data_IF_427524588986
#
_entry.id   IF_427524588986
#
_cell.length_a   1.000
_cell.length_b   1.000
_cell.length_c   1.000
_cell.angle_alpha   90.00
_cell.angle_beta   90.00
_cell.angle_gamma   90.00
#
_symmetry.space_group_name_H-M   'P 1'
#
loop_
_entity.id
_entity.type
_entity.pdbx_description
1 polymer ?
#
# COMPACT_ATOMS: atom_id res chain seq x y z
N UNK A 1 -6.32 -7.37 -38.76
CA UNK A 1 -7.99 -7.21 -38.11
C UNK A 1 -7.51 -7.93 -36.70
N UNK A 2 -7.53 -7.00 -35.72
CA UNK A 2 -7.02 -6.69 -34.51
C UNK A 2 -8.27 -7.65 -33.40
N UNK A 3 -8.07 -8.58 -32.92
CA UNK A 3 -8.54 -9.75 -32.26
C UNK A 3 -8.54 -9.12 -30.79
N UNK A 4 -9.04 -7.68 -30.21
CA UNK A 4 -8.77 -7.46 -28.57
C UNK A 4 -9.40 -8.56 -27.66
N UNK A 5 -8.48 -9.27 -27.48
CA UNK A 5 -8.33 -10.15 -26.04
C UNK A 5 -9.20 -9.57 -24.60
N UNK A 6 -10.40 -9.54 -24.40
CA UNK A 6 -10.91 -9.53 -23.33
C UNK A 6 -10.87 -10.47 -22.43
N UNK A 7 -9.74 -10.56 -21.18
CA UNK A 7 -9.71 -11.57 -20.04
C UNK A 7 -11.47 -11.13 -19.29
N UNK A 8 -11.79 -12.31 -19.07
CA UNK A 8 -13.01 -12.87 -18.12
C UNK A 8 -12.54 -12.69 -16.92
N UNK A 9 -13.31 -11.83 -15.79
CA UNK A 9 -13.09 -11.11 -14.60
C UNK A 9 -12.67 -12.65 -13.46
N UNK A 10 -11.58 -12.26 -13.14
CA UNK A 10 -11.07 -13.62 -12.07
C UNK A 10 -11.74 -13.67 -10.80
N UNK A 11 -12.92 -12.58 -10.62
CA UNK A 11 -13.70 -12.39 -9.34
C UNK A 11 -14.83 -13.52 -9.52
N UNK A 12 -15.27 -14.08 -10.00
CA UNK A 12 -15.86 -15.19 -10.22
C UNK A 12 -15.26 -16.55 -9.88
N UNK A 13 -14.39 -17.13 -9.80
CA UNK A 13 -13.36 -18.10 -9.41
C UNK A 13 -12.69 -17.99 -8.30
N UNK A 14 -12.81 -17.10 -7.54
CA UNK A 14 -12.24 -16.44 -6.25
C UNK A 14 -13.57 -16.72 -5.36
N UNK A 15 -14.45 -16.10 -5.55
CA UNK A 15 -16.23 -16.59 -5.35
C UNK A 15 -16.28 -18.20 -4.90
N UNK A 16 -16.01 -19.11 -5.99
CA UNK A 16 -16.43 -20.66 -5.57
C UNK A 16 -15.29 -20.92 -4.39
N UNK A 17 -14.28 -20.35 -4.42
CA UNK A 17 -13.36 -20.85 -2.92
C UNK A 17 -14.05 -20.09 -1.82
N UNK A 18 -14.46 -19.58 -1.65
CA UNK A 18 -15.10 -19.05 -0.19
C UNK A 18 -16.41 -19.40 0.51
N UNK A 19 -16.80 -20.14 -0.27
CA UNK A 19 -17.89 -20.86 0.36
C UNK A 19 -17.85 -21.74 1.89
N UNK A 20 -17.56 -21.30 2.78
CA UNK A 20 -17.73 -21.74 3.91
C UNK A 20 -18.97 -22.26 4.72
N UNK A 21 -19.41 -23.01 5.14
CA UNK A 21 -20.30 -23.63 6.04
C UNK A 21 -20.25 -22.75 7.03
N UNK A 22 -21.45 -22.16 7.51
CA UNK A 22 -21.63 -21.36 8.72
C UNK A 22 -21.62 -22.15 10.08
N UNK A 23 -20.73 -21.13 10.84
CA UNK A 23 -20.87 -21.74 12.06
C UNK A 23 -20.43 -20.56 12.99
N UNK A 24 -21.55 -19.92 13.40
CA UNK A 24 -21.73 -18.81 14.27
C UNK A 24 -21.35 -19.11 15.78
N UNK A 25 -20.29 -17.95 16.74
CA UNK A 25 -20.52 -17.73 17.73
C UNK A 25 -20.15 -16.37 17.62
N UNK A 26 -21.12 -15.06 18.08
CA UNK A 26 -20.20 -14.08 18.53
C UNK A 26 -19.71 -13.83 19.51
N UNK A 27 -18.12 -13.86 19.44
CA UNK A 27 -17.21 -13.30 20.34
C UNK A 27 -17.11 -11.96 20.87
N UNK A 28 -17.59 -11.42 21.62
CA UNK A 28 -17.61 -9.87 22.20
C UNK A 28 -16.35 -9.39 22.47
N UNK A 29 -15.39 -8.93 21.96
CA UNK A 29 -14.22 -8.30 22.17
C UNK A 29 -14.10 -7.18 22.59
N UNK A 30 -14.25 -6.96 24.07
CA UNK A 30 -14.13 -6.39 25.00
C UNK A 30 -12.71 -5.54 24.86
N UNK A 31 -12.87 -4.04 24.24
CA UNK A 31 -12.33 -3.10 23.95
C UNK A 31 -11.24 -2.69 25.66
N UNK A 32 -10.39 -2.91 25.75
CA UNK A 32 -9.17 -2.55 26.94
C UNK A 32 -9.21 -0.54 26.13
N UNK A 33 -9.29 -0.12 27.14
CA UNK A 33 -9.24 1.36 27.62
C UNK A 33 -7.64 2.09 27.15
N UNK A 34 -8.16 2.48 25.73
CA UNK A 34 -7.03 3.63 25.72
C UNK A 34 -7.57 5.37 26.57
N UNK A 35 -6.41 6.00 26.79
CA UNK A 35 -6.50 6.76 28.13
C UNK A 35 -7.76 7.92 27.36
N UNK A 36 -8.40 8.62 28.46
CA UNK A 36 -9.51 9.21 28.35
C UNK A 36 -9.22 10.85 27.87
N UNK A 37 -9.85 11.46 26.69
CA UNK A 37 -10.50 12.13 27.55
C UNK A 37 -10.68 13.69 27.00
N UNK A 38 -10.56 13.71 25.50
CA UNK A 38 -11.59 14.95 24.83
C UNK A 38 -13.19 14.28 24.60
N UNK A 39 -14.18 14.66 25.44
CA UNK A 39 -15.24 14.37 24.81
C UNK A 39 -15.21 14.75 22.89
N UNK A 40 -15.39 14.08 22.06
CA UNK A 40 -15.37 14.72 20.76
C UNK A 40 -16.78 15.34 20.83
N UNK A 41 -17.29 16.81 21.31
CA UNK A 41 -18.21 17.44 20.45
C UNK A 41 -18.21 17.43 19.14
N UNK A 42 -19.66 16.89 18.52
CA UNK A 42 -19.66 17.31 17.14
C UNK A 42 -19.32 18.75 16.92
N UNK A 43 -18.61 18.81 15.93
CA UNK A 43 -18.33 20.39 15.29
C UNK A 43 -19.40 21.58 15.08
N UNK A 44 -20.62 20.03 14.21
CA UNK A 44 -22.03 21.08 13.85
C UNK A 44 -22.22 21.45 15.59
N UNK A 45 -22.44 20.98 17.13
CA UNK A 45 -22.69 21.49 18.10
C UNK A 45 -21.73 22.82 18.44
N UNK A 46 -20.12 23.05 18.10
CA UNK A 46 -20.01 24.34 18.28
C UNK A 46 -20.13 25.49 17.09
N UNK A 47 -20.93 25.29 16.19
CA UNK A 47 -20.85 26.26 14.97
C UNK A 47 -22.46 26.54 15.37
N UNK A 48 -22.05 28.13 15.62
CA UNK A 48 -23.85 29.39 15.75
C UNK A 48 -24.53 29.14 13.92
N UNK A 49 -25.78 28.36 13.89
CA UNK A 49 -26.31 28.71 12.57
C UNK A 49 -26.01 30.31 12.09
N UNK A 50 -25.86 30.89 12.88
CA UNK A 50 -25.70 32.31 11.89
C UNK A 50 -24.70 32.34 11.73
N UNK A 51 -23.01 31.78 12.46
CA UNK A 51 -22.01 31.65 11.50
C UNK A 51 -22.31 30.87 9.92
N UNK A 52 -23.25 29.74 9.94
CA UNK A 52 -23.23 29.09 8.88
C UNK A 52 -23.98 29.94 7.75
N UNK A 53 -25.19 30.35 8.00
CA UNK A 53 -25.53 31.29 6.96
C UNK A 53 -24.87 32.94 6.70
N UNK A 54 -24.22 33.03 7.33
CA UNK A 54 -22.87 34.32 6.79
C UNK A 54 -22.12 33.31 6.11
N UNK A 55 -21.55 32.13 6.53
CA UNK A 55 -20.69 31.05 5.54
C UNK A 55 -21.29 31.17 4.20
N UNK A 56 -22.33 30.42 4.09
CA UNK A 56 -23.48 30.33 2.79
C UNK A 56 -23.49 31.37 2.10
N UNK A 57 -24.01 32.83 2.71
CA UNK A 57 -24.01 33.79 1.95
C UNK A 57 -23.23 33.92 0.74
N UNK A 58 -21.64 34.07 1.77
CA UNK A 58 -20.65 34.39 1.30
C UNK A 58 -20.25 33.90 -0.02
N UNK A 59 -20.79 32.63 0.20
CA UNK A 59 -19.98 31.52 -0.43
C UNK A 59 -21.04 31.27 -1.97
N UNK A 60 -21.80 32.13 -2.40
CA UNK A 60 -22.40 32.12 -3.51
C UNK A 60 -21.95 32.76 -4.86
N UNK A 61 -21.92 32.19 -5.67
CA UNK A 61 -21.57 32.77 -7.12
C UNK A 61 -23.03 33.50 -7.25
N UNK A 62 -22.18 34.44 -8.63
CA UNK A 62 -23.16 35.13 -9.15
C UNK A 62 -24.30 34.39 -9.65
N UNK A 63 -24.25 33.51 -10.08
CA UNK A 63 -25.48 32.16 -10.94
C UNK A 63 -26.53 31.90 -9.66
N UNK A 64 -26.22 32.42 -8.53
CA UNK A 64 -26.14 31.81 -6.77
C UNK A 64 -26.19 30.24 -6.70
N UNK A 65 -25.43 29.56 -7.39
CA UNK A 65 -24.85 28.34 -7.09
C UNK A 65 -23.70 28.62 -5.69
N UNK A 66 -23.33 27.26 -4.84
CA UNK A 66 -22.51 27.07 -3.88
C UNK A 66 -21.01 27.16 -3.88
N UNK A 67 -20.07 28.16 -3.84
CA UNK A 67 -18.71 27.93 -4.48
C UNK A 67 -18.36 27.27 -3.08
N UNK A 68 -17.82 25.62 -2.77
CA UNK A 68 -17.47 25.05 -1.53
C UNK A 68 -15.84 25.00 -1.54
N UNK A 69 -15.27 25.13 -2.98
CA UNK A 69 -13.54 25.37 -2.98
C UNK A 69 -13.22 26.13 -3.20
N UNK A 70 -11.67 26.59 -3.71
CA UNK A 70 -10.85 27.64 -4.09
C UNK A 70 -11.21 28.99 -3.71
N UNK A 71 -10.86 29.92 -4.26
CA UNK A 71 -10.75 31.42 -3.76
C UNK A 71 -12.17 32.29 -3.69
N UNK A 72 -12.26 32.17 -2.00
CA UNK A 72 -13.83 32.90 -1.84
C UNK A 72 -14.77 31.89 -1.25
N UNK A 73 -14.13 30.88 -1.12
CA UNK A 73 -15.12 29.67 -1.24
C UNK A 73 -15.57 29.41 0.04
N UNK A 74 -16.62 28.90 0.61
CA UNK A 74 -17.01 28.43 2.36
C UNK A 74 -16.16 28.01 3.12
N UNK A 75 -15.58 27.27 2.34
CA UNK A 75 -14.23 26.40 3.11
C UNK A 75 -13.19 27.26 2.97
N UNK A 76 -12.81 27.49 1.83
CA UNK A 76 -11.35 28.75 2.18
C UNK A 76 -11.58 29.92 3.43
N UNK A 77 -12.91 30.56 3.64
CA UNK A 77 -12.82 31.06 4.40
C UNK A 77 -12.49 30.87 5.66
N UNK A 78 -13.60 29.34 6.12
CA UNK A 78 -13.44 28.83 7.41
C UNK A 78 -11.98 27.94 7.44
N UNK A 79 -11.29 27.71 6.47
CA UNK A 79 -9.64 27.32 6.96
C UNK A 79 -8.68 28.35 7.02
N UNK A 80 -9.10 29.83 6.21
CA UNK A 80 -8.57 31.26 6.59
C UNK A 80 -8.45 31.08 8.30
N UNK A 81 -10.05 31.60 8.73
CA UNK A 81 -9.82 31.67 10.35
C UNK A 81 -9.44 30.80 11.11
N UNK A 82 -9.79 29.50 10.47
CA UNK A 82 -8.86 28.08 11.43
C UNK A 82 -7.20 28.83 11.84
N UNK A 83 -6.47 28.53 10.31
CA UNK A 83 -5.41 28.87 10.40
C UNK A 83 -4.65 30.18 10.41
N UNK A 84 -5.53 31.33 10.44
CA UNK A 84 -5.03 32.57 11.29
C UNK A 84 -4.83 32.33 12.49
N UNK A 85 -6.01 31.66 13.45
CA UNK A 85 -6.17 31.79 14.91
C UNK A 85 -5.33 30.68 15.00
N UNK A 86 -4.70 29.79 14.47
CA UNK A 86 -3.33 28.67 14.84
C UNK A 86 -2.23 29.59 14.91
N UNK A 87 -2.02 30.57 13.95
CA UNK A 87 -0.79 31.09 13.78
C UNK A 87 -0.53 32.32 14.79
N UNK A 88 -1.69 32.86 15.43
CA UNK A 88 -1.56 33.61 16.70
C UNK A 88 -2.01 32.95 17.72
N UNK A 89 -1.79 32.01 17.94
CA UNK A 89 -1.39 30.56 19.52
C UNK A 89 -0.25 30.41 18.81
N UNK A 90 0.49 30.16 18.16
CA UNK A 90 1.96 29.43 17.99
C UNK A 90 2.83 31.37 17.66
N UNK A 91 2.45 32.15 17.73
CA UNK A 91 3.23 33.58 17.67
C UNK A 91 2.84 33.95 19.48
N UNK A 92 1.80 33.65 20.28
CA UNK A 92 1.80 33.73 21.85
C UNK A 92 2.05 32.52 22.41
N UNK A 93 2.03 31.71 22.00
CA UNK A 93 3.58 30.43 22.48
C UNK A 93 5.04 30.89 22.88
N UNK A 94 5.39 31.29 21.35
CA UNK A 94 6.53 31.85 21.08
C UNK A 94 6.84 32.92 22.01
N UNK A 95 6.18 34.03 21.94
CA UNK A 95 6.19 34.99 22.95
C UNK A 95 6.14 35.25 24.34
N UNK A 96 5.55 34.33 24.99
CA UNK A 96 5.28 33.55 26.01
C UNK A 96 4.63 34.67 26.64
N UNK A 97 3.43 35.37 26.13
CA UNK A 97 2.37 36.38 26.64
C UNK A 97 1.52 36.37 25.43
N UNK A 98 0.37 36.58 25.80
CA UNK A 98 -1.00 37.22 24.73
C UNK A 98 -1.18 38.47 24.60
N UNK A 99 -2.31 38.76 23.27
CA UNK A 99 -1.97 39.78 22.74
C UNK A 99 -2.99 40.98 23.86
N UNK A 100 -2.28 42.02 23.86
CA UNK A 100 -2.31 42.48 24.99
C UNK A 100 -2.17 42.99 26.37
N UNK A 101 -1.50 41.69 27.04
CA UNK A 101 -1.19 41.35 27.95
C UNK A 101 0.15 42.36 28.42
N UNK A 102 0.12 42.64 29.85
CA UNK A 102 0.94 43.69 30.38
C UNK A 102 2.53 42.80 30.47
N UNK A 103 2.14 41.54 30.37
CA UNK A 103 3.31 40.74 30.07
C UNK A 103 4.46 41.10 29.46
N UNK A 104 3.89 41.60 28.22
CA UNK A 104 4.71 42.00 26.85
C UNK A 104 5.47 43.01 27.23
N UNK A 105 5.01 44.22 28.43
CA UNK A 105 5.97 45.63 28.18
C UNK A 105 7.29 45.33 28.87
N UNK A 106 8.50 45.35 28.15
CA UNK A 106 9.82 45.18 27.66
C UNK A 106 10.53 43.68 27.91
N UNK A 107 9.59 42.69 27.52
CA UNK A 107 10.03 41.42 27.24
C UNK A 107 10.90 41.27 26.61
N UNK A 108 11.59 42.39 25.60
CA UNK A 108 12.68 42.33 24.68
C UNK A 108 12.49 41.63 23.54
N UNK A 109 11.31 41.28 23.21
CA UNK A 109 10.21 40.76 21.85
C UNK A 109 9.08 41.07 22.07
N UNK A 110 8.30 41.07 21.10
CA UNK A 110 6.68 42.44 20.77
C UNK A 110 6.13 41.79 19.54
N UNK A 111 4.95 41.53 19.56
CA UNK A 111 3.91 41.47 18.08
C UNK A 111 4.73 42.47 17.09
N UNK A 112 4.66 42.62 15.47
CA UNK A 112 5.28 43.70 14.78
C UNK A 112 4.40 43.23 13.61
N UNK A 113 3.15 43.42 13.70
CA UNK A 113 1.86 43.15 12.79
C UNK A 113 1.62 41.74 12.04
N UNK A 114 1.72 41.87 10.88
CA UNK A 114 1.02 40.86 10.55
C UNK A 114 1.33 41.09 8.80
N UNK A 115 2.17 40.23 7.92
CA UNK A 115 1.90 39.74 6.61
C UNK A 115 1.00 39.39 5.77
N UNK A 116 0.41 39.39 4.89
CA UNK A 116 -0.38 38.70 3.45
C UNK A 116 0.77 38.03 2.89
N UNK A 117 -0.10 36.96 3.14
CA UNK A 117 0.58 35.60 2.31
C UNK A 117 -0.34 34.75 1.62
N UNK A 118 -0.13 34.66 0.50
CA UNK A 118 -0.96 33.10 -0.22
C UNK A 118 -0.93 31.85 -0.33
N UNK A 119 -1.16 31.13 0.33
CA UNK A 119 -1.06 29.49 0.56
C UNK A 119 -1.94 28.83 -0.18
N UNK A 120 -1.14 27.89 -0.76
CA UNK A 120 -1.58 26.77 -0.97
C UNK A 120 -2.47 25.68 0.21
N UNK A 121 -3.38 25.09 -0.19
CA UNK A 121 -4.31 24.47 0.77
C UNK A 121 -4.74 23.11 -0.03
N UNK A 122 -5.07 22.45 0.55
CA UNK A 122 -5.62 21.44 0.06
C UNK A 122 -6.73 21.02 -0.93
N UNK A 123 -7.72 22.69 -0.49
CA UNK A 123 -9.21 23.43 -1.17
C UNK A 123 -8.94 24.55 -1.92
N UNK A 124 -7.44 24.83 -1.98
CA UNK A 124 -7.28 26.04 -3.05
C UNK A 124 -6.27 26.89 -2.48
N UNK A 125 -6.16 28.15 -2.80
CA UNK A 125 -5.03 29.15 -2.35
C UNK A 125 -5.83 29.78 -1.42
N UNK A 126 -5.42 29.89 -0.61
CA UNK A 126 -6.24 31.18 0.81
C UNK A 126 -5.11 32.39 1.02
N UNK A 127 -5.49 33.04 1.00
CA UNK A 127 -5.02 34.86 1.59
C UNK A 127 -4.99 34.69 2.81
N UNK A 128 -3.63 34.26 3.76
CA UNK A 128 -3.97 34.55 5.19
C UNK A 128 -2.95 35.97 5.72
N UNK A 129 -3.26 36.07 6.74
CA UNK A 129 -2.73 37.62 7.38
C UNK A 129 -1.45 36.54 8.83
N UNK A 130 -0.38 36.68 8.29
CA UNK A 130 0.76 35.36 9.20
C UNK A 130 0.90 36.54 9.91
N UNK A 131 1.35 36.19 11.62
CA UNK A 131 1.86 37.36 12.52
C UNK A 131 3.24 37.62 12.42
N UNK A 132 3.86 38.08 13.38
CA UNK A 132 5.43 38.68 13.20
C UNK A 132 5.45 39.15 14.63
N UNK A 133 6.83 38.72 14.80
CA UNK A 133 7.14 39.49 16.27
C UNK A 133 8.32 40.00 15.09
N UNK A 134 8.84 41.60 16.15
CA UNK A 134 9.77 42.40 15.99
C UNK A 134 11.11 42.03 16.06
N UNK A 135 11.56 40.93 16.67
CA UNK A 135 12.82 40.43 16.20
C UNK A 135 13.37 40.11 15.37
N UNK A 136 12.05 39.15 14.64
CA UNK A 136 11.92 38.19 13.39
C UNK A 136 12.71 36.81 13.56
N UNK A 137 12.47 36.43 15.01
CA UNK A 137 12.86 35.06 15.30
C UNK A 137 11.93 34.13 15.42
N UNK A 138 10.07 34.75 15.27
CA UNK A 138 9.20 33.80 15.10
C UNK A 138 9.39 33.11 13.71
N UNK A 139 9.10 32.00 13.96
CA UNK A 139 9.13 30.97 12.70
C UNK A 139 7.67 29.98 12.64
N UNK A 140 6.74 30.43 12.18
CA UNK A 140 5.39 29.29 11.91
C UNK A 140 5.80 28.31 11.31
N UNK A 141 5.33 26.84 12.19
CA UNK A 141 5.18 25.68 11.84
C UNK A 141 4.08 25.34 10.95
N UNK A 142 2.81 25.59 11.01
CA UNK A 142 1.99 25.73 10.42
C UNK A 142 2.26 26.20 8.50
N UNK A 143 2.58 27.94 8.59
CA UNK A 143 3.16 28.04 7.21
C UNK A 143 4.34 28.70 7.14
N UNK A 144 5.37 27.72 7.29
CA UNK A 144 7.27 28.52 6.97
C UNK A 144 7.01 29.54 6.64
N UNK A 145 7.98 30.58 6.76
CA UNK A 145 8.21 31.77 6.28
C UNK A 145 8.30 31.73 4.61
N UNK A 146 9.56 30.46 4.35
CA UNK A 146 9.38 30.71 2.66
C UNK A 146 9.21 29.69 2.00
N UNK A 147 7.65 29.01 2.73
CA UNK A 147 6.81 28.05 1.90
C UNK A 147 5.48 29.10 1.57
N UNK A 148 4.99 28.35 0.56
CA UNK A 148 3.63 28.98 -0.04
C UNK A 148 2.73 28.11 0.11
N UNK A 149 3.13 26.91 0.95
CA UNK A 149 1.73 26.09 1.22
C UNK A 149 1.89 26.00 2.67
N UNK A 150 0.65 25.26 3.40
CA UNK A 150 0.10 24.84 4.90
C UNK A 150 1.24 23.45 4.47
N UNK A 151 1.97 22.98 5.91
CA UNK A 151 2.23 22.16 6.26
C UNK A 151 1.18 20.33 6.16
N UNK A 152 1.59 19.42 5.56
CA UNK A 152 0.62 18.43 5.38
C UNK A 152 -0.19 18.71 4.36
N UNK A 153 -1.17 17.75 3.82
CA UNK A 153 -2.27 17.37 2.87
C UNK A 153 -1.87 17.30 1.66
N UNK A 154 -1.67 18.98 1.47
CA UNK A 154 -1.08 18.68 -0.45
C UNK A 154 -0.07 18.01 -0.89
N UNK A 155 0.56 17.80 0.09
CA UNK A 155 1.64 16.98 -0.36
C UNK A 155 1.71 15.27 0.08
N UNK A 156 0.77 15.39 0.79
CA UNK A 156 -0.17 13.51 0.79
C UNK A 156 -0.67 13.51 -0.40
N UNK A 157 -1.44 14.46 -0.90
CA UNK A 157 -2.72 14.52 -1.88
C UNK A 157 -1.62 14.30 -3.61
N UNK A 158 -0.36 14.87 -3.45
CA UNK A 158 0.18 14.53 -4.35
C UNK A 158 1.10 13.52 -4.81
N UNK A 159 1.16 12.69 -3.58
CA UNK A 159 2.36 11.86 -3.22
C UNK A 159 1.29 10.62 -3.61
N UNK A 160 -0.18 10.52 -3.18
CA UNK A 160 -1.07 9.91 -3.67
C UNK A 160 -1.57 9.58 -4.63
N UNK A 161 -1.65 10.90 -6.02
CA UNK A 161 -2.32 11.05 -6.35
C UNK A 161 -0.88 10.15 -8.00
N UNK A 162 0.26 10.66 -7.56
CA UNK A 162 1.38 9.80 -8.33
C UNK A 162 1.52 8.49 -7.68
N UNK A 163 1.23 7.49 -6.40
CA UNK A 163 1.30 6.28 -6.32
C UNK A 163 0.15 5.95 -7.06
N UNK A 164 -0.97 6.12 -7.61
CA UNK A 164 -1.87 5.97 -8.18
C UNK A 164 -1.50 5.84 -9.86
N UNK A 165 -0.41 6.49 -9.91
CA UNK A 165 -0.05 6.34 -11.66
C UNK A 165 -0.29 7.67 -12.77
N UNK A 166 -0.48 8.59 -11.61
CA UNK A 166 -1.00 9.87 -12.63
C UNK A 166 0.49 10.51 -12.71
N UNK A 167 0.82 10.90 -14.25
CA UNK A 167 1.76 11.59 -14.38
C UNK A 167 1.74 12.76 -14.04
N UNK A 168 3.09 13.53 -13.60
CA UNK A 168 3.03 15.22 -12.84
C UNK A 168 2.39 16.59 -13.77
N UNK A 169 2.25 15.90 -14.81
CA UNK A 169 1.27 16.59 -15.63
C UNK A 169 -0.12 16.56 -15.56
N UNK A 170 -0.39 15.14 -15.43
CA UNK A 170 -2.10 14.85 -15.18
C UNK A 170 -2.23 15.61 -13.58
N UNK A 171 -1.28 15.53 -12.71
CA UNK A 171 -1.23 15.77 -10.98
C UNK A 171 -1.54 17.21 -11.19
N UNK A 172 -0.88 17.93 -12.19
CA UNK A 172 -0.66 19.45 -12.31
C UNK A 172 -2.17 20.06 -12.88
N UNK A 173 -3.16 19.38 -14.08
CA UNK A 173 -3.98 19.53 -13.89
C UNK A 173 -4.92 19.22 -13.35
N UNK A 174 -5.23 18.29 -12.50
CA UNK A 174 -6.26 17.61 -11.79
C UNK A 174 -5.84 18.99 -10.42
N UNK A 175 -5.25 19.16 -10.16
CA UNK A 175 -4.92 20.54 -9.44
C UNK A 175 -5.60 21.71 -9.63
N UNK A 176 -5.22 21.75 -10.67
CA UNK A 176 -5.45 23.58 -11.35
C UNK A 176 -7.35 22.72 -11.58
N UNK A 177 -8.21 21.86 -11.90
CA UNK A 177 -9.44 21.96 -12.25
C UNK A 177 -10.26 21.16 -10.94
N UNK A 178 -9.76 20.74 -10.32
CA UNK A 178 -10.68 20.15 -9.07
C UNK A 178 -10.46 21.38 -7.94
N UNK A 179 -8.83 21.99 -7.61
CA UNK A 179 -9.07 22.43 -6.45
C UNK A 179 -8.30 24.01 -6.85
N UNK A 180 -8.71 24.40 -7.79
CA UNK A 180 -7.77 26.04 -8.67
C UNK A 180 -6.28 26.15 -8.67
N UNK A 181 -5.74 25.04 -8.30
CA UNK A 181 -4.49 25.23 -7.41
C UNK A 181 -3.18 25.21 -8.19
N UNK A 182 -2.54 26.33 -8.50
CA UNK A 182 -1.67 26.03 -9.72
C UNK A 182 0.05 25.80 -8.74
N UNK A 183 0.37 24.94 -9.49
CA UNK A 183 1.61 24.37 -9.13
C UNK A 183 2.82 24.34 -10.29
N UNK A 184 4.10 24.65 -9.90
CA UNK A 184 5.15 24.23 -11.46
C UNK A 184 5.38 22.72 -11.01
N UNK A 185 5.70 22.37 -12.23
CA UNK A 185 6.35 21.07 -12.55
C UNK A 185 7.36 20.34 -11.86
N UNK A 186 8.28 21.30 -11.39
CA UNK A 186 9.66 21.31 -10.62
C UNK A 186 8.95 20.55 -9.18
N UNK A 187 7.94 21.47 -8.45
CA UNK A 187 7.37 21.40 -7.07
C UNK A 187 6.82 20.23 -7.15
N UNK A 188 5.93 19.38 -8.13
CA UNK A 188 5.43 18.25 -8.28
C UNK A 188 6.54 17.25 -7.74
N UNK A 189 7.21 17.60 -8.81
CA UNK A 189 8.58 16.68 -9.07
C UNK A 189 9.20 16.46 -7.68
N UNK A 190 9.91 17.30 -6.86
CA UNK A 190 10.05 17.76 -5.51
C UNK A 190 9.79 16.66 -4.75
N UNK A 191 8.51 17.11 -4.77
CA UNK A 191 7.59 16.05 -3.53
C UNK A 191 7.64 14.84 -3.48
N UNK A 192 7.59 14.46 -5.04
CA UNK A 192 7.41 13.10 -5.70
C UNK A 192 8.86 12.31 -4.78
N UNK A 193 10.18 13.27 -5.22
CA UNK A 193 11.56 12.73 -5.27
C UNK A 193 11.80 12.47 -3.57
N UNK A 194 11.27 13.37 -2.98
CA UNK A 194 11.24 13.31 -1.09
C UNK A 194 10.86 11.99 -0.93
N UNK A 195 9.81 11.70 -1.16
CA UNK A 195 9.08 10.22 -1.23
C UNK A 195 9.77 9.23 -1.62
N UNK A 196 10.80 9.00 -2.65
CA UNK A 196 11.64 8.11 -3.59
C UNK A 196 12.79 7.79 -1.95
N UNK A 197 13.39 9.20 -1.89
CA UNK A 197 14.54 9.14 -1.05
C UNK A 197 14.00 8.21 0.34
N UNK A 198 12.51 8.03 1.33
CA UNK A 198 12.31 7.44 2.37
C UNK A 198 11.97 6.02 1.63
N UNK A 199 11.23 5.88 0.32
CA UNK A 199 11.12 4.24 -0.39
C UNK A 199 12.36 3.63 -0.06
N UNK A 200 13.23 4.43 -0.70
CA UNK A 200 15.06 3.57 -0.42
C UNK A 200 15.27 3.77 0.77
N UNK A 201 15.24 4.45 1.70
CA UNK A 201 15.63 4.25 3.27
C UNK A 201 15.10 2.91 3.85
N UNK A 202 13.31 3.20 3.67
CA UNK A 202 12.49 2.00 4.10
C UNK A 202 13.53 1.12 3.34
N UNK A 203 13.40 0.63 1.68
CA UNK A 203 13.86 -0.74 1.23
C UNK A 203 15.89 -1.52 1.90
N UNK A 204 16.15 -0.19 2.22
CA UNK A 204 17.05 -0.63 2.97
C UNK A 204 17.49 -0.69 4.37
N UNK A 205 16.60 -0.54 4.76
CA UNK A 205 16.53 -1.27 6.56
C UNK A 205 16.85 -2.15 7.01
N UNK A 206 17.40 -1.97 8.07
CA UNK A 206 18.04 -3.65 9.02
C UNK A 206 16.56 -4.54 8.99
N UNK A 207 16.24 -5.49 8.88
CA UNK A 207 15.27 -6.55 9.24
C UNK A 207 16.28 -7.66 10.22
N UNK A 208 14.82 -8.28 10.89
CA UNK A 208 14.66 -9.05 11.97
C UNK A 208 15.53 -10.39 11.55
N UNK A 209 16.37 -10.77 12.51
CA UNK A 209 17.66 -11.91 12.10
C UNK A 209 16.83 -13.26 11.44
N UNK A 210 15.67 -13.15 12.34
CA UNK A 210 14.79 -14.55 12.17
C UNK A 210 13.39 -14.69 11.90
N UNK A 211 12.97 -14.83 10.31
CA UNK A 211 11.66 -15.00 9.74
C UNK A 211 10.96 -16.54 9.84
N UNK A 212 10.12 -16.61 10.28
CA UNK A 212 8.83 -18.02 10.53
C UNK A 212 8.82 -18.27 9.25
N UNK A 213 8.17 -17.42 8.95
CA UNK A 213 7.36 -17.77 7.00
C UNK A 213 7.78 -16.53 6.27
N UNK A 214 8.57 -16.30 5.22
CA UNK A 214 8.45 -15.75 3.95
C UNK A 214 7.81 -16.13 2.68
N UNK A 215 6.90 -15.38 2.62
CA UNK A 215 6.34 -15.07 1.37
C UNK A 215 6.97 -14.21 -0.19
N UNK A 216 7.72 -15.48 -1.07
CA UNK A 216 8.06 -14.75 -2.15
C UNK A 216 6.93 -14.86 -3.57
N UNK A 217 7.15 -13.88 -4.18
CA UNK A 217 5.70 -13.45 -4.99
C UNK A 217 6.33 -12.48 -6.06
N UNK A 218 6.17 -12.67 -7.29
CA UNK A 218 6.22 -11.62 -8.58
C UNK A 218 5.16 -10.98 -8.89
N UNK A 219 4.68 -10.00 -9.21
CA UNK A 219 3.60 -9.30 -9.44
C UNK A 219 3.91 -8.69 -11.17
N UNK A 220 3.00 -8.79 -11.89
CA UNK A 220 3.63 -7.69 -13.42
C UNK A 220 3.12 -6.24 -12.75
N UNK A 221 3.83 -5.56 -13.06
CA UNK A 221 3.87 -3.80 -13.57
C UNK A 221 3.61 -3.30 -14.86
N UNK A 222 3.23 -2.32 -15.04
CA UNK A 222 3.47 -1.61 -15.92
C UNK A 222 4.71 -0.37 -16.11
N UNK A 223 5.54 0.07 -16.59
CA UNK A 223 6.40 0.56 -16.20
C UNK A 223 6.79 1.29 -17.29
N UNK A 224 6.64 2.78 -17.37
CA UNK A 224 7.03 3.50 -18.49
C UNK A 224 8.54 3.79 -18.23
N UNK A 225 9.51 3.42 -19.39
CA UNK A 225 11.08 3.20 -19.93
C UNK A 225 11.31 4.33 -21.18
N UNK A 226 11.63 5.65 -21.10
CA UNK A 226 12.14 6.09 -22.41
C UNK A 226 10.77 6.19 -23.35
N UNK A 227 9.44 6.90 -22.12
CA UNK A 227 8.43 6.96 -23.16
C UNK A 227 7.47 5.67 -23.13
N UNK A 228 8.31 4.78 -23.62
CA UNK A 228 7.43 3.12 -23.86
C UNK A 228 6.95 2.14 -22.88
N UNK A 229 5.74 2.18 -22.55
CA UNK A 229 5.03 1.31 -21.44
C UNK A 229 5.24 -0.01 -21.36
N UNK A 230 6.29 -0.58 -20.86
CA UNK A 230 6.64 -2.54 -20.47
C UNK A 230 5.89 -3.04 -19.22
N UNK A 231 5.61 -3.76 -19.55
CA UNK A 231 5.51 -5.26 -18.52
C UNK A 231 6.78 -5.63 -17.63
N UNK A 232 6.78 -5.18 -16.71
CA UNK A 232 8.53 -6.12 -16.18
C UNK A 232 7.41 -6.66 -14.51
N UNK A 233 8.44 -7.79 -13.97
CA UNK A 233 7.56 -8.15 -12.90
C UNK A 233 8.70 -7.70 -11.99
N UNK A 234 8.09 -7.34 -11.04
CA UNK A 234 8.25 -6.59 -9.78
C UNK A 234 8.37 -7.98 -8.41
N UNK A 235 9.33 -7.94 -8.08
CA UNK A 235 9.64 -8.85 -6.88
C UNK A 235 9.05 -8.51 -5.53
N UNK A 236 8.10 -9.36 -4.54
CA UNK A 236 7.96 -9.16 -3.59
C UNK A 236 8.26 -9.86 -2.88
N UNK A 237 8.87 -9.85 -1.37
CA UNK A 237 8.74 -10.53 -0.30
C UNK A 237 8.41 -9.78 0.62
N UNK A 238 7.14 -10.49 1.87
CA UNK A 238 6.62 -10.39 2.84
C UNK A 238 6.78 -11.54 3.75
N UNK A 239 7.45 -10.70 4.95
CA UNK A 239 7.42 -12.16 6.42
C UNK A 239 5.99 -12.29 6.88
N UNK A 240 6.47 -13.65 7.66
CA UNK A 240 5.71 -12.97 8.86
C UNK A 240 6.54 -12.89 10.09
N UNK A 241 6.31 -12.49 11.34
CA UNK A 241 7.04 -12.44 12.40
C UNK A 241 7.42 -13.01 13.42
N UNK A 242 7.98 -13.21 14.36
CA UNK A 242 7.86 -14.29 15.61
C UNK A 242 6.60 -13.32 16.35
N UNK A 243 5.79 -12.23 16.04
CA UNK A 243 5.13 -11.44 16.66
C UNK A 243 3.55 -12.14 15.98
N UNK A 244 3.87 -12.43 15.31
CA UNK A 244 2.60 -12.89 13.86
C UNK A 244 2.00 -12.14 13.44
N UNK A 245 2.83 -11.02 13.06
CA UNK A 245 2.29 -9.86 12.37
C UNK A 245 2.81 -9.74 10.66
N UNK A 246 2.48 -9.26 9.81
CA UNK A 246 3.04 -9.59 8.47
C UNK A 246 3.22 -8.17 7.78
N UNK A 247 4.72 -8.45 8.17
CA UNK A 247 5.70 -7.44 7.16
C UNK A 247 5.93 -7.25 5.68
N UNK A 248 6.18 -6.11 4.99
CA UNK A 248 6.81 -6.49 3.44
C UNK A 248 8.11 -5.68 4.09
N UNK A 249 8.53 -6.88 3.40
CA UNK A 249 10.27 -7.16 3.67
C UNK A 249 11.28 -6.19 2.52
N UNK A 250 10.57 -6.32 1.43
CA UNK A 250 11.19 -5.37 0.29
C UNK A 250 10.06 -5.96 -1.02
N UNK A 251 10.57 -4.79 -1.96
CA UNK A 251 9.87 -4.51 -3.31
C UNK A 251 11.47 -4.68 -4.62
N UNK A 252 11.10 -5.54 -5.30
CA UNK A 252 12.69 -5.15 -6.29
C UNK A 252 11.75 -5.34 -7.70
N UNK A 253 12.49 -4.43 -8.03
CA UNK A 253 11.98 -4.39 -9.84
C UNK A 253 13.26 -4.62 -11.16
N UNK A 254 12.30 -5.78 -11.63
CA UNK A 254 13.47 -6.08 -12.81
C UNK A 254 13.69 -5.32 -14.00
N UNK A 255 15.00 -4.81 -14.24
CA UNK A 255 15.10 -4.08 -15.15
C UNK A 255 14.87 -4.56 -16.54
N UNK A 256 15.00 -6.26 -16.62
CA UNK A 256 14.53 -6.42 -17.92
C UNK A 256 13.12 -6.63 -18.23
N UNK A 257 12.47 -6.54 -19.21
CA UNK A 257 10.83 -6.91 -19.50
C UNK A 257 11.15 -8.42 -19.32
N UNK A 258 9.62 -9.02 -18.93
CA UNK A 258 9.63 -10.72 -19.15
C UNK A 258 9.70 -11.30 -20.59
N UNK A 259 9.27 -10.61 -21.18
CA UNK A 259 8.96 -11.36 -22.67
C UNK A 259 10.44 -11.22 -23.16
N UNK A 260 11.86 -10.60 -22.93
CA UNK A 260 13.06 -10.95 -23.23
C UNK A 260 14.16 -11.51 -22.26
N UNK A 261 13.51 -11.67 -20.91
CA UNK A 261 14.01 -12.33 -19.73
C UNK A 261 13.98 -13.56 -19.93
N UNK A 262 15.63 -14.60 -19.91
CA UNK A 262 15.95 -15.75 -20.10
C UNK A 262 15.51 -16.51 -18.52
N UNK A 263 15.74 -18.01 -18.73
CA UNK A 263 15.03 -18.18 -18.06
C UNK A 263 16.21 -18.25 -16.51
N UNK A 264 16.74 -17.99 -16.88
CA UNK A 264 18.23 -18.63 -16.29
C UNK A 264 18.74 -16.80 -15.60
N UNK A 265 18.11 -15.51 -16.40
CA UNK A 265 17.95 -14.11 -15.34
C UNK A 265 17.01 -14.13 -14.26
N UNK A 266 15.83 -14.63 -14.09
CA UNK A 266 14.66 -14.82 -12.97
C UNK A 266 15.22 -15.44 -11.86
N UNK A 267 16.25 -16.50 -11.89
CA UNK A 267 17.01 -17.74 -10.70
C UNK A 267 18.52 -16.42 -10.41
N UNK A 268 19.20 -15.68 -11.43
CA UNK A 268 19.80 -15.07 -10.70
C UNK A 268 19.09 -13.67 -10.13
N UNK A 269 18.17 -13.33 -10.35
CA UNK A 269 17.29 -12.55 -9.72
C UNK A 269 16.76 -12.44 -8.23
N UNK A 270 16.37 -14.00 -8.34
CA UNK A 270 16.06 -14.08 -7.12
C UNK A 270 17.58 -14.29 -6.03
N UNK A 271 18.54 -14.57 -6.36
CA UNK A 271 19.68 -15.36 -5.85
C UNK A 271 19.53 -13.80 -5.24
N UNK A 272 20.04 -12.53 -6.11
CA UNK A 272 19.90 -11.34 -5.28
C UNK A 272 19.22 -10.66 -4.50
N UNK A 273 18.05 -10.81 -4.61
CA UNK A 273 16.79 -10.62 -3.56
C UNK A 273 17.14 -11.55 -2.24
N UNK A 274 17.68 -12.83 -2.51
CA UNK A 274 17.78 -13.56 -1.33
C UNK A 274 19.32 -12.82 -0.47
N UNK A 275 20.28 -12.28 -1.44
CA UNK A 275 21.74 -11.48 -0.86
C UNK A 275 21.42 -10.66 -0.41
N UNK A 276 20.55 -9.77 -0.36
CA UNK A 276 19.90 -8.34 -0.60
C UNK A 276 19.23 -8.50 1.13
N UNK A 277 18.41 -9.86 1.29
CA UNK A 277 17.76 -10.36 2.87
C UNK A 277 19.27 -10.29 3.68
N UNK A 278 19.71 -11.06 3.15
CA UNK A 278 20.87 -11.62 4.24
C UNK A 278 21.65 -10.28 4.42
N UNK A 279 22.12 -9.22 3.82
CA UNK A 279 22.86 -8.03 3.97
C UNK A 279 22.33 -7.05 4.67
N UNK A 280 20.79 -7.02 5.10
CA UNK A 280 19.75 -6.28 6.07
C UNK A 280 19.77 -7.28 7.26
N UNK A 281 20.34 -8.19 7.40
CA UNK A 281 20.26 -8.93 8.57
C UNK A 281 19.53 -10.03 8.90
N UNK A 282 19.01 -11.05 7.60
CA UNK A 282 18.22 -12.15 7.76
C UNK A 282 18.92 -13.26 7.63
N UNK A 283 19.23 -13.70 9.21
CA UNK A 283 19.99 -14.98 8.89
C UNK A 283 19.33 -16.17 8.75
N UNK A 284 18.40 -16.51 9.20
CA UNK A 284 17.36 -17.59 9.29
C UNK A 284 15.87 -17.28 8.93
N UNK A 285 15.87 -18.18 8.22
CA UNK A 285 13.88 -18.15 7.44
C UNK A 285 13.56 -19.85 7.60
N UNK A 286 12.72 -20.40 8.65
CA UNK A 286 12.39 -21.45 8.48
C UNK A 286 11.20 -21.75 7.37
N UNK A 287 10.46 -21.65 6.97
CA UNK A 287 9.28 -21.76 5.59
C UNK A 287 9.92 -20.52 4.29
N UNK A 288 10.19 -20.90 3.68
CA UNK A 288 9.99 -19.93 2.49
C UNK A 288 9.21 -20.78 1.35
N UNK A 289 7.91 -19.95 1.60
CA UNK A 289 6.45 -19.85 0.42
C UNK A 289 7.17 -19.22 -0.94
N UNK A 290 6.76 -20.10 -2.15
CA UNK A 290 7.38 -19.45 -3.78
C UNK A 290 6.27 -19.56 -4.87
N UNK A 291 6.02 -19.14 -5.60
CA UNK A 291 5.78 -19.27 -7.04
C UNK A 291 6.16 -20.85 -8.03
N UNK A 292 7.26 -21.28 -7.63
CA UNK A 292 7.98 -22.58 -8.56
C UNK A 292 8.46 -22.05 -9.51
N UNK A 293 9.20 -20.50 -9.67
CA UNK A 293 9.57 -20.70 -10.82
C UNK A 293 10.89 -21.35 -11.18
N UNK A 294 11.27 -21.45 -11.99
CA UNK A 294 12.94 -22.38 -12.17
C UNK A 294 13.58 -21.72 -12.02
N UNK A 295 14.88 -22.12 -10.62
CA UNK A 295 15.91 -21.93 -9.98
C UNK A 295 15.74 -21.15 -8.75
N UNK A 296 14.17 -21.40 -8.86
CA UNK A 296 14.46 -19.67 -7.28
C UNK A 296 14.13 -20.94 -6.35
N UNK A 297 14.06 -22.17 -6.34
CA UNK A 297 14.29 -23.01 -4.98
C UNK A 297 15.81 -22.87 -4.31
N UNK A 298 16.73 -23.73 -5.60
CA UNK A 298 18.33 -23.12 -5.29
C UNK A 298 18.58 -21.63 -5.25
N UNK A 299 17.89 -21.21 -5.11
CA UNK A 299 18.34 -19.79 -4.75
C UNK A 299 18.28 -19.37 -3.78
N UNK A 300 17.11 -19.89 -2.67
CA UNK A 300 16.51 -19.87 -1.49
C UNK A 300 17.48 -20.79 -0.49
N UNK A 301 17.68 -21.80 -0.99
CA UNK A 301 18.72 -22.79 -0.56
C UNK A 301 20.16 -22.79 -0.24
N UNK A 302 20.90 -21.91 -1.39
CA UNK A 302 22.12 -21.46 -1.29
C UNK A 302 22.02 -20.61 -0.03
N UNK A 303 21.33 -19.25 -0.54
CA UNK A 303 21.13 -18.39 0.50
C UNK A 303 20.80 -18.85 2.57
N UNK A 304 19.87 -19.69 2.16
CA UNK A 304 19.04 -19.89 3.67
C UNK A 304 18.93 -21.90 3.67
N UNK A 305 20.24 -22.34 4.20
CA UNK A 305 20.35 -23.30 3.34
C UNK A 305 19.03 -24.84 4.79
N UNK A 306 19.13 -23.91 5.51
CA UNK A 306 17.83 -24.71 6.33
C UNK A 306 16.15 -24.19 6.26
N UNK A 307 15.93 -23.39 5.55
CA UNK A 307 14.19 -23.15 4.95
C UNK A 307 13.91 -24.51 4.37
N UNK A 308 12.83 -24.85 4.99
CA UNK A 308 11.89 -25.50 4.31
C UNK A 308 11.41 -24.82 3.37
N UNK A 309 11.16 -24.93 1.65
CA UNK A 309 10.61 -24.70 0.28
C UNK A 309 9.63 -24.95 0.22
N UNK A 310 8.47 -24.53 0.14
CA UNK A 310 7.22 -24.49 0.22
C UNK A 310 6.73 -23.85 -1.22
N UNK A 311 5.96 -24.87 -2.14
CA UNK A 311 5.00 -24.22 -3.18
C UNK A 311 4.14 -23.41 -2.97
N UNK A 312 3.55 -22.88 -3.31
CA UNK A 312 2.03 -21.67 -3.34
C UNK A 312 1.14 -23.00 -4.05
N UNK A 313 0.50 -23.39 -3.25
CA UNK A 313 -0.27 -24.60 -3.62
C UNK A 313 -1.89 -23.68 -4.68
N UNK A 314 -1.78 -22.66 -4.36
CA UNK A 314 -3.10 -21.56 -5.53
C UNK A 314 -1.87 -21.51 -7.26
N UNK A 315 -0.72 -21.11 -6.55
CA UNK A 315 -0.13 -21.26 -8.07
C UNK A 315 -0.11 -22.44 -8.55
N UNK A 316 -0.05 -23.47 -8.05
CA UNK A 316 0.10 -24.82 -8.53
C UNK A 316 -1.14 -25.22 -9.09
N UNK A 317 -2.33 -25.26 -8.46
CA UNK A 317 -3.13 -25.28 -8.98
C UNK A 317 -3.59 -24.46 -10.30
N UNK A 318 -3.43 -23.56 -10.14
CA UNK A 318 -3.22 -22.56 -11.56
C UNK A 318 -2.32 -23.14 -12.50
N UNK A 319 -1.38 -23.72 -12.40
CA UNK A 319 -0.23 -24.16 -13.26
C UNK A 319 -0.86 -25.43 -14.39
N UNK A 320 -1.85 -26.27 -13.00
CA UNK A 320 -2.06 -27.48 -13.39
C UNK A 320 -3.49 -27.59 -14.15
N UNK A 321 -3.75 -26.33 -13.92
CA UNK A 321 -5.40 -25.71 -14.88
C UNK A 321 -4.80 -25.14 -16.29
N UNK A 322 -3.65 -25.01 -16.65
CA UNK A 322 -3.41 -24.28 -17.55
C UNK A 322 -3.87 -25.16 -18.72
N UNK A 323 -3.40 -26.15 -19.06
CA UNK A 323 -3.53 -27.39 -20.14
C UNK A 323 -5.49 -27.65 -20.40
N UNK A 324 -6.14 -27.21 -19.33
CA UNK A 324 -7.48 -27.88 -19.09
C UNK A 324 -8.29 -26.59 -19.56
N UNK A 325 -9.36 -27.66 -20.70
CA UNK A 325 -10.39 -27.39 -20.76
C UNK A 325 -11.30 -26.60 -20.11
N UNK A 326 -12.18 -24.97 -20.38
CA UNK A 326 -12.11 -24.14 -19.55
C UNK A 326 -13.37 -25.00 -19.18
N UNK A 327 -14.51 -25.93 -19.94
CA UNK A 327 -15.79 -26.23 -19.43
C UNK A 327 -15.41 -27.49 -18.33
N UNK A 328 -13.91 -28.25 -18.04
CA UNK A 328 -13.52 -29.09 -17.61
C UNK A 328 -12.58 -28.22 -16.03
N UNK A 329 -12.44 -27.16 -16.71
CA UNK A 329 -11.58 -26.51 -15.26
C UNK A 329 -11.78 -26.84 -13.50
N UNK A 330 -13.69 -26.78 -13.47
CA UNK A 330 -13.98 -26.57 -12.20
C UNK A 330 -13.83 -28.33 -11.86
N UNK A 331 -14.26 -28.97 -12.58
CA UNK A 331 -13.91 -30.52 -11.94
C UNK A 331 -12.51 -30.86 -11.62
N UNK A 332 -11.34 -30.29 -12.35
CA UNK A 332 -9.78 -30.98 -12.59
C UNK A 332 -9.63 -29.86 -10.96
N UNK A 333 -10.22 -28.67 -10.94
CA UNK A 333 -9.72 -28.11 -9.62
C UNK A 333 -10.39 -29.02 -8.13
N UNK A 334 -11.53 -29.32 -8.46
CA UNK A 334 -12.26 -29.92 -7.46
C UNK A 334 -11.36 -31.47 -6.82
N UNK A 335 -10.92 -32.21 -8.25
CA UNK A 335 -10.17 -33.36 -7.74
C UNK A 335 -8.84 -33.14 -7.43
N UNK A 336 -8.37 -32.07 -7.71
CA UNK A 336 -6.56 -31.85 -7.48
C UNK A 336 -6.63 -31.30 -6.04
N UNK A 337 -8.01 -30.28 -5.15
CA UNK A 337 -8.33 -30.15 -4.27
C UNK A 337 -7.97 -31.34 -3.34
N UNK A 338 -8.56 -32.45 -3.41
CA UNK A 338 -8.62 -33.36 -2.56
C UNK A 338 -7.01 -34.05 -1.96
N UNK A 339 -6.31 -33.39 -3.00
CA UNK A 339 -4.38 -33.78 -2.86
C UNK A 339 -4.25 -32.78 -1.89
N UNK A 340 -4.16 -31.34 -1.69
CA UNK A 340 -3.95 -30.18 -1.13
C UNK A 340 -4.91 -30.37 0.32
N UNK A 341 -6.44 -30.90 0.48
CA UNK A 341 -6.94 -30.86 1.69
C UNK A 341 -6.23 -32.54 2.50
N UNK A 342 -5.63 -32.96 1.89
CA UNK A 342 -5.60 -34.63 2.36
C UNK A 342 -5.10 -34.47 4.31
N UNK A 343 -5.11 -35.34 4.76
CA UNK A 343 -4.56 -35.16 5.78
C UNK A 343 -3.03 -35.88 6.14
N UNK A 344 -2.33 -36.09 5.89
CA UNK A 344 -0.97 -36.41 5.31
C UNK A 344 -0.66 -36.78 4.01
N UNK A 345 0.97 -36.60 3.68
CA UNK A 345 1.36 -37.18 2.32
C UNK A 345 1.16 -38.03 2.09
N UNK A 346 0.73 -38.79 2.57
CA UNK A 346 0.15 -40.44 2.22
C UNK A 346 -0.57 -40.33 1.42
N UNK A 347 -2.06 -39.42 1.96
CA UNK A 347 -3.24 -39.55 1.59
C UNK A 347 -3.35 -38.48 0.48
N UNK A 348 -2.97 -37.23 0.40
CA UNK A 348 -1.93 -36.80 -0.66
C UNK A 348 -1.73 -37.66 -1.94
N UNK A 349 -0.74 -38.31 -1.61
CA UNK A 349 -0.43 -39.35 -3.25
C UNK A 349 -1.44 -40.13 -3.28
N UNK A 350 -2.13 -40.51 -2.48
CA UNK A 350 -3.44 -41.50 -3.08
C UNK A 350 -4.24 -40.87 -3.97
N UNK A 351 -4.79 -39.63 -3.02
CA UNK A 351 -5.55 -38.65 -4.07
C UNK A 351 -5.15 -38.56 -4.98
N UNK A 352 -3.89 -38.20 -5.25
CA UNK A 352 -3.13 -37.34 -6.73
C UNK A 352 -3.62 -38.75 -7.62
N UNK A 353 -2.56 -40.31 -7.92
CA UNK A 353 -2.76 -41.39 -8.14
C UNK A 353 -4.56 -41.27 -8.56
N UNK A 354 -5.53 -41.39 -7.55
CA UNK A 354 -6.50 -41.62 -8.25
C UNK A 354 -7.17 -40.17 -8.89
N UNK A 355 -6.89 -39.08 -8.68
CA UNK A 355 -6.84 -38.27 -10.04
C UNK A 355 -6.58 -38.72 -11.08
N UNK A 356 -4.99 -38.60 -11.42
CA UNK A 356 -4.17 -39.30 -12.51
C UNK A 356 -4.85 -40.66 -13.52
N UNK A 357 -5.61 -41.47 -12.28
CA UNK A 357 -6.22 -42.68 -13.10
C UNK A 357 -7.62 -42.39 -13.53
N UNK A 358 -8.03 -41.39 -13.05
CA UNK A 358 -9.74 -40.98 -13.55
C UNK A 358 -9.69 -40.51 -15.06
N UNK A 359 -11.24 -40.76 -15.35
CA UNK A 359 -11.26 -40.20 -16.71
C UNK A 359 -10.67 -38.70 -17.05
N UNK A 360 -10.64 -38.10 -16.16
CA UNK A 360 -10.05 -36.28 -16.30
C UNK A 360 -8.94 -36.26 -16.38
N UNK A 361 -8.13 -37.19 -15.32
CA UNK A 361 -6.53 -37.33 -15.12
C UNK A 361 -5.77 -38.12 -16.30
N UNK A 362 -6.69 -38.81 -17.54
CA UNK A 362 -6.42 -39.63 -18.38
C UNK A 362 -6.33 -38.92 -19.86
N UNK A 363 -7.55 -37.65 -19.47
CA UNK A 363 -7.47 -36.44 -20.50
C UNK A 363 -6.91 -35.50 -20.48
N UNK A 364 -6.48 -35.33 -19.00
CA UNK A 364 -5.22 -33.96 -18.98
C UNK A 364 -3.86 -34.64 -17.70
N UNK A 365 -3.00 -35.61 -18.78
CA UNK A 365 -2.12 -36.17 -17.98
C UNK A 365 -0.90 -35.15 -17.39
N UNK A 366 -1.33 -33.98 -18.15
CA UNK A 366 -0.58 -32.69 -17.73
C UNK A 366 -0.82 -31.98 -16.83
N UNK A 367 -1.90 -32.09 -16.14
CA UNK A 367 -1.98 -31.52 -14.80
C UNK A 367 -1.84 -32.37 -14.07
N UNK A 368 -1.33 -33.90 -13.47
CA UNK A 368 -1.16 -34.87 -12.53
C UNK A 368 0.72 -34.18 -12.79
N UNK A 369 1.36 -34.59 -13.62
CA UNK A 369 2.76 -33.92 -13.56
C UNK A 369 3.00 -33.03 -13.21
N UNK A 370 2.24 -31.74 -13.02
CA UNK A 370 2.29 -30.49 -12.01
C UNK A 370 2.77 -30.86 -11.08
N UNK A 371 2.27 -31.48 -10.79
CA UNK A 371 2.02 -32.04 -8.97
C UNK A 371 3.42 -33.08 -8.47
N UNK A 372 3.44 -34.10 -9.96
CA UNK A 372 4.65 -35.08 -8.82
C UNK A 372 5.80 -33.97 -9.43
N UNK A 373 5.72 -33.05 -10.51
CA UNK A 373 7.55 -32.64 -10.52
C UNK A 373 7.36 -31.54 -9.10
N UNK A 374 6.54 -31.35 -8.45
CA UNK A 374 6.00 -30.14 -7.41
C UNK A 374 6.32 -30.87 -6.46
N UNK A 375 6.29 -32.57 -6.04
CA UNK A 375 5.78 -33.20 -5.24
C UNK A 375 7.39 -32.61 -3.60
N UNK A 376 8.50 -32.89 -3.62
CA UNK A 376 8.76 -32.56 -2.32
C UNK A 376 8.99 -31.34 -2.08
N UNK A 377 8.15 -30.09 -2.50
CA UNK A 377 8.52 -29.05 -2.66
C UNK A 377 6.44 -28.49 -1.90
N UNK A 378 5.71 -29.20 -2.27
CA UNK A 378 4.08 -29.12 -2.10
C UNK A 378 3.97 -29.76 -0.54
N UNK A 379 4.56 -30.67 -0.53
CA UNK A 379 4.00 -31.68 1.09
C UNK A 379 4.68 -31.18 2.02
N UNK A 380 5.28 -30.62 2.40
CA UNK A 380 6.08 -29.77 3.68
C UNK A 380 5.02 -29.23 4.20
N UNK A 381 3.94 -28.61 3.64
CA UNK A 381 2.60 -28.11 4.60
C UNK A 381 1.92 -28.57 4.97
N UNK A 382 1.74 -30.21 4.75
CA UNK A 382 1.10 -31.53 4.95
C UNK A 382 1.63 -32.01 6.70
N UNK A 383 2.75 -31.46 6.53
CA UNK A 383 3.11 -31.98 8.49
C UNK A 383 2.86 -31.02 9.47
N UNK A 384 1.86 -29.72 8.87
CA UNK A 384 1.47 -28.99 9.80
C UNK A 384 0.32 -28.54 10.43
N UNK A 385 -0.15 -28.53 11.69
CA UNK A 385 -1.43 -27.91 12.26
C UNK A 385 -2.08 -27.21 11.05
N UNK A 386 -3.81 -27.23 11.01
CA UNK A 386 -4.62 -27.06 9.81
C UNK A 386 -4.75 -25.25 10.03
N UNK A 387 -4.29 -24.60 11.15
CA UNK A 387 -4.20 -22.94 11.74
C UNK A 387 -2.79 -22.86 10.67
N UNK A 388 -1.82 -23.00 10.93
CA UNK A 388 -0.45 -23.12 10.19
C UNK A 388 -0.64 -23.71 8.84
N UNK A 389 -1.40 -24.61 8.18
CA UNK A 389 -1.53 -24.82 6.65
C UNK A 389 -2.15 -23.79 6.00
N UNK A 390 -3.58 -23.28 6.19
CA UNK A 390 -4.42 -22.16 6.13
C UNK A 390 -3.31 -20.68 5.91
N UNK A 391 -2.37 -20.30 6.64
CA UNK A 391 -1.35 -19.61 6.67
C UNK A 391 -0.42 -20.03 5.28
N UNK A 392 0.29 -20.79 5.09
CA UNK A 392 1.36 -21.40 4.22
C UNK A 392 0.29 -21.95 2.86
N UNK A 393 -1.25 -21.98 3.09
CA UNK A 393 -1.74 -21.71 1.29
C UNK A 393 -1.41 -21.07 0.34
N UNK A 394 -1.32 -19.66 0.71
CA UNK A 394 -1.62 -18.70 -0.47
C UNK A 394 -0.12 -18.18 -0.09
N UNK A 395 0.21 -17.02 -0.84
CA UNK A 395 1.19 -15.93 -1.07
C UNK A 395 0.35 -14.65 -1.25
N UNK A 396 -1.08 -15.33 -2.53
CA UNK A 396 -1.89 -13.77 -2.60
C UNK A 396 -2.13 -12.90 -1.20
N UNK A 397 -2.23 -13.85 0.02
CA UNK A 397 -2.27 -12.87 1.01
C UNK A 397 -0.82 -11.47 1.32
N UNK A 398 0.05 -11.63 0.67
CA UNK A 398 0.63 -10.50 0.05
C UNK A 398 0.11 -9.24 -0.60
N UNK A 399 -0.55 -9.83 -1.47
CA UNK A 399 -1.71 -8.58 -2.63
C UNK A 399 -2.61 -7.72 -1.82
N UNK A 400 -3.04 -8.55 -1.21
CA UNK A 400 -4.32 -7.93 -0.26
C UNK A 400 -4.00 -7.26 0.85
N UNK A 401 -3.06 -6.87 1.58
CA UNK A 401 -2.44 -6.35 2.74
C UNK A 401 -1.60 -5.67 2.26
N UNK A 402 -1.81 -5.13 1.13
CA UNK A 402 -0.30 -3.69 0.64
C UNK A 402 -1.18 -3.18 0.18
N UNK A 403 -2.61 -3.26 -0.58
CA UNK A 403 -3.41 -2.36 -1.21
C UNK A 403 -4.40 -1.85 -0.31
N UNK A 404 -4.58 -1.88 1.79
CA UNK A 404 -5.38 -0.91 1.99
C UNK A 404 -4.76 -0.26 3.07
#
# INVERSE_FOLDING_TARGET
>A
MSATYREPGLAGLARAAQADPVLGEESHYDGGNAPSGREAVRLRELMDDRLLDALLERSRDEAGGLRLTGEGSMLGELVKAVLERALEAELTAHLGYGKRDPAGHNSGNSRNGMIRKQVQTGIGPVGLEVPRDRAGSFEPLLVPKRSGRVSGGLDDMIVSLYAHGMSVRDILHHLRQVYGTELSAETVSRITDAVLEEVRAWQSRPLDPVWPVVFLDAIMVKVRDNHVVQSKPAYLAAGTGTDGEKHVLGIWLAKTPLETATAGEGARFWGSVMADLRNRGVTDILIACCDGLTGFEDAIRAAFPHATVQRCVVHLIRNALRPVARRDAAAVAAELRKTCTAPDPDAAFDALAAFAASPLGRKYPQAARVWEDAWDCFTPFLAFTPPVRKLLYTTNSIVISSLN
#
